data_IF_123631803362
#
_entry.id   IF_123631803362
#
_cell.length_a   1.000
_cell.length_b   1.000
_cell.length_c   1.000
_cell.angle_alpha   90.00
_cell.angle_beta   90.00
_cell.angle_gamma   90.00
#
_symmetry.space_group_name_H-M   'P 1'
#
loop_
_entity.id
_entity.type
_entity.pdbx_description
1 polymer ?
#
# COMPACT_ATOMS: atom_id res chain seq x y z
N UNK A 1 8.98 -18.44 -8.97
CA UNK A 1 9.18 -17.73 -7.89
C UNK A 1 10.41 -16.26 -8.15
N UNK A 2 9.61 -15.43 -8.57
CA UNK A 2 10.05 -13.91 -9.04
C UNK A 2 10.71 -13.84 -7.70
N UNK A 3 12.34 -13.21 -7.79
CA UNK A 3 12.99 -13.14 -6.56
C UNK A 3 12.35 -11.47 -5.72
N UNK A 4 12.41 -11.55 -4.59
CA UNK A 4 12.35 -9.77 -4.07
C UNK A 4 13.17 -8.51 -5.30
N UNK A 5 14.40 -8.58 -5.13
CA UNK A 5 14.88 -7.97 -6.20
C UNK A 5 14.26 -7.92 -7.60
N UNK A 6 13.96 -8.97 -8.00
CA UNK A 6 13.17 -8.58 -9.47
C UNK A 6 11.51 -7.99 -9.39
N UNK A 7 11.06 -8.28 -8.03
CA UNK A 7 9.24 -7.16 -8.13
C UNK A 7 9.78 -6.05 -7.92
N UNK A 8 10.71 -5.41 -6.75
CA UNK A 8 11.00 -4.37 -6.87
C UNK A 8 11.89 -3.40 -7.78
N UNK A 9 12.31 -3.96 -8.60
CA UNK A 9 12.49 -3.23 -9.85
C UNK A 9 11.15 -3.02 -10.71
N UNK A 10 10.61 -3.90 -10.61
CA UNK A 10 9.00 -4.14 -11.83
C UNK A 10 8.26 -2.99 -11.22
N UNK A 11 8.04 -2.60 -10.12
CA UNK A 11 7.52 -1.80 -8.92
C UNK A 11 7.66 -0.49 -9.66
N UNK A 12 9.17 -0.13 -9.22
CA UNK A 12 10.00 1.15 -9.47
C UNK A 12 9.45 1.72 -10.62
N UNK A 13 9.71 0.83 -11.89
CA UNK A 13 8.92 1.52 -12.66
C UNK A 13 7.51 1.49 -13.27
N UNK A 14 6.84 1.09 -12.98
CA UNK A 14 5.44 1.37 -12.84
C UNK A 14 4.94 2.66 -12.33
N UNK A 15 5.50 3.70 -11.58
CA UNK A 15 5.14 4.61 -11.28
C UNK A 15 6.46 6.47 -11.00
N UNK A 16 7.24 5.84 -12.11
CA UNK A 16 7.79 6.84 -12.92
C UNK A 16 6.58 7.57 -13.58
N UNK A 17 5.70 8.29 -13.41
CA UNK A 17 4.90 9.34 -14.00
C UNK A 17 5.14 10.60 -13.62
N UNK A 18 5.50 11.90 -15.00
CA UNK A 18 5.63 12.68 -14.87
C UNK A 18 4.29 14.01 -14.70
N UNK A 19 3.67 13.24 -13.91
CA UNK A 19 2.47 13.56 -13.10
C UNK A 19 2.43 14.61 -11.88
N UNK A 20 2.40 15.88 -11.87
CA UNK A 20 2.61 17.15 -11.04
C UNK A 20 2.10 16.78 -9.47
N UNK A 21 0.79 15.92 -9.69
CA UNK A 21 0.21 15.52 -8.66
C UNK A 21 1.09 14.35 -8.03
N UNK A 22 1.51 13.52 -8.72
CA UNK A 22 2.50 12.35 -7.82
C UNK A 22 3.93 13.33 -7.70
N UNK A 23 4.61 13.83 -8.56
CA UNK A 23 5.42 15.12 -8.13
C UNK A 23 5.83 15.62 -6.73
N UNK A 24 4.36 16.41 -6.43
CA UNK A 24 4.21 17.28 -5.34
C UNK A 24 3.94 16.17 -4.03
N UNK A 25 3.63 15.17 -4.35
CA UNK A 25 3.82 13.88 -3.41
C UNK A 25 5.13 13.20 -3.15
N UNK A 26 5.59 13.10 -4.00
CA UNK A 26 7.08 12.27 -3.81
C UNK A 26 7.94 13.05 -2.98
N UNK A 27 8.13 14.92 -3.32
CA UNK A 27 9.11 16.02 -3.31
C UNK A 27 8.19 15.93 -1.52
N UNK A 28 7.43 15.98 -1.23
CA UNK A 28 6.42 16.13 0.28
C UNK A 28 7.15 15.34 1.21
N UNK A 29 7.94 15.99 2.16
CA UNK A 29 8.82 14.94 2.99
C UNK A 29 8.09 14.55 3.43
N UNK A 30 8.06 13.01 2.97
CA UNK A 30 7.24 11.35 3.41
C UNK A 30 7.98 11.21 4.51
N UNK A 31 7.78 12.25 5.89
CA UNK A 31 8.47 12.00 7.19
C UNK A 31 8.85 10.40 7.55
N UNK A 32 10.05 10.43 6.52
CA UNK A 32 10.51 9.01 6.82
C UNK A 32 9.95 7.60 7.23
N UNK A 33 9.61 7.28 7.00
CA UNK A 33 9.06 5.58 7.87
C UNK A 33 10.47 5.11 7.84
N UNK A 34 11.63 5.03 9.01
CA UNK A 34 12.48 4.38 9.66
C UNK A 34 12.38 4.11 10.92
N UNK A 35 12.47 2.62 11.39
CA UNK A 35 12.66 2.61 12.63
C UNK A 35 13.73 3.21 13.08
N UNK A 36 14.27 3.22 14.13
CA UNK A 36 15.45 3.58 14.86
C UNK A 36 16.31 2.98 14.72
N UNK A 37 17.66 2.77 14.68
CA UNK A 37 18.68 1.18 14.67
C UNK A 37 18.40 0.88 16.44
N UNK A 38 17.96 1.48 17.29
CA UNK A 38 17.49 0.21 18.37
C UNK A 38 16.50 -0.47 18.01
N UNK A 39 15.20 -0.05 17.64
CA UNK A 39 13.90 -0.45 17.00
C UNK A 39 14.25 -1.58 16.35
N UNK A 40 15.47 -1.05 15.43
CA UNK A 40 15.28 -2.50 14.38
C UNK A 40 16.22 -3.21 14.49
N UNK A 41 16.96 -3.08 15.45
CA UNK A 41 18.11 -4.23 16.38
C UNK A 41 17.23 -4.92 17.43
N UNK A 42 16.22 -4.16 18.22
CA UNK A 42 15.43 -4.82 19.26
C UNK A 42 14.24 -5.83 18.32
N UNK A 43 13.92 -5.62 17.13
CA UNK A 43 12.95 -6.68 15.88
C UNK A 43 14.20 -7.94 15.56
N UNK A 44 15.15 -7.16 15.27
CA UNK A 44 16.42 -8.38 14.74
C UNK A 44 16.47 -9.25 15.45
N UNK A 45 16.79 -8.80 16.83
CA UNK A 45 16.69 -9.49 17.91
C UNK A 45 16.08 -10.53 18.72
N UNK A 46 14.78 -10.59 18.72
CA UNK A 46 13.68 -11.08 18.60
C UNK A 46 13.52 -11.89 17.64
N UNK A 47 13.85 -11.86 16.32
CA UNK A 47 14.15 -12.84 15.55
C UNK A 47 14.88 -13.79 15.57
N UNK A 48 16.45 -13.07 15.84
CA UNK A 48 17.11 -13.95 16.21
C UNK A 48 17.27 -15.02 16.94
N UNK A 49 17.24 -14.48 18.53
CA UNK A 49 16.65 -15.32 19.87
C UNK A 49 15.25 -16.35 19.49
N UNK A 50 14.53 -16.77 18.63
CA UNK A 50 13.42 -16.90 18.20
C UNK A 50 12.58 -16.64 19.29
N UNK A 51 12.20 -15.70 19.90
CA UNK A 51 11.21 -15.44 21.24
C UNK A 51 10.13 -15.37 20.53
N UNK A 52 9.99 -15.22 19.67
CA UNK A 52 8.43 -15.99 18.72
C UNK A 52 8.42 -17.07 17.79
N UNK A 53 7.28 -17.13 17.41
CA UNK A 53 7.22 -18.56 15.69
C UNK A 53 6.89 -17.58 15.23
N UNK A 54 8.13 -16.78 13.78
CA UNK A 54 7.47 -16.25 12.61
C UNK A 54 6.58 -16.80 11.60
N UNK A 55 6.31 -18.36 11.86
CA UNK A 55 5.28 -18.71 10.90
C UNK A 55 3.51 -18.70 11.46
N UNK A 56 3.42 -18.40 12.45
CA UNK A 56 2.48 -18.31 13.56
C UNK A 56 1.80 -17.21 13.84
N UNK A 57 2.77 -16.54 14.53
CA UNK A 57 2.86 -15.16 15.38
C UNK A 57 3.21 -13.72 14.41
N UNK A 58 2.49 -12.72 14.40
CA UNK A 58 2.93 -11.17 14.04
C UNK A 58 4.37 -10.22 15.23
N UNK A 59 4.89 -10.26 14.54
CA UNK A 59 6.36 -9.65 15.50
C UNK A 59 5.60 -7.88 15.62
N UNK A 60 5.32 -7.58 16.63
CA UNK A 60 4.32 -7.00 17.21
C UNK A 60 4.70 -5.05 16.96
N UNK A 61 5.72 -4.94 17.09
CA UNK A 61 6.63 -3.74 16.47
C UNK A 61 6.44 -3.45 15.05
N UNK A 62 6.91 -4.12 14.71
CA UNK A 62 7.01 -4.19 13.10
C UNK A 62 5.30 -3.96 12.25
N UNK A 63 4.41 -4.43 13.15
CA UNK A 63 2.93 -4.26 12.06
C UNK A 63 2.99 -2.84 12.73
N UNK A 64 2.78 -2.89 14.21
CA UNK A 64 2.59 -1.23 14.65
C UNK A 64 2.48 -0.36 14.07
N UNK A 65 4.40 -0.46 13.85
CA UNK A 65 5.04 0.87 12.62
C UNK A 65 4.02 1.03 12.04
N UNK A 66 4.06 -0.41 10.77
CA UNK A 66 3.66 -0.62 9.61
C UNK A 66 1.75 0.21 9.22
N UNK A 67 1.43 -0.20 10.68
CA UNK A 67 -0.35 0.02 10.15
C UNK A 67 0.18 1.67 10.93
N UNK A 68 0.45 1.94 11.87
CA UNK A 68 0.37 3.87 12.04
C UNK A 68 0.82 4.60 10.99
N UNK A 69 1.83 3.89 10.66
CA UNK A 69 2.42 4.64 9.31
C UNK A 69 1.16 4.62 8.10
N UNK A 70 0.62 3.84 7.85
CA UNK A 70 -0.39 3.77 6.80
C UNK A 70 -1.94 4.11 6.84
N UNK A 71 -2.05 4.03 8.47
CA UNK A 71 -3.21 5.04 9.28
C UNK A 71 -2.86 6.38 9.17
N UNK A 72 -1.87 7.23 9.36
CA UNK A 72 -1.55 8.37 9.49
C UNK A 72 -1.26 9.01 8.07
N UNK A 73 -0.91 8.04 7.14
CA UNK A 73 -1.21 8.69 5.09
C UNK A 73 -2.97 8.21 4.97
N UNK A 74 -3.93 8.02 4.95
CA UNK A 74 -4.92 7.82 5.38
C UNK A 74 -5.95 9.00 5.66
N UNK A 75 -4.97 9.15 7.27
CA UNK A 75 -5.59 10.52 7.74
C UNK A 75 -4.97 12.08 7.03
N UNK A 76 -3.90 11.82 6.42
CA UNK A 76 -3.33 12.90 5.18
C UNK A 76 -4.23 12.78 4.23
N UNK A 77 -5.05 11.86 3.54
CA UNK A 77 -5.93 11.76 2.20
C UNK A 77 -6.90 12.23 2.45
N UNK A 78 -7.59 12.11 3.72
CA UNK A 78 -9.35 13.50 3.30
C UNK A 78 -8.52 14.71 3.98
N UNK A 79 -9.61 15.56 3.37
CA UNK A 79 -9.35 17.31 3.38
C UNK A 79 -9.97 17.34 4.36
N UNK A 80 -11.14 16.56 4.85
CA UNK A 80 -12.45 16.97 5.75
C UNK A 80 -12.95 15.79 6.78
N UNK A 81 -12.23 15.60 8.22
CA UNK A 81 -12.48 14.57 8.69
C UNK A 81 -14.07 14.73 9.33
N UNK A 82 -14.96 14.80 8.65
CA UNK A 82 -16.62 14.85 8.92
C UNK A 82 -17.37 13.38 9.04
N UNK A 83 -18.21 13.32 10.06
CA UNK A 83 -19.09 12.46 10.37
C UNK A 83 -19.29 11.48 9.32
N UNK A 84 -19.70 12.21 7.71
CA UNK A 84 -19.84 11.46 6.77
C UNK A 84 -18.61 10.48 6.03
N UNK A 85 -17.84 11.24 6.32
CA UNK A 85 -16.14 10.31 6.16
C UNK A 85 -15.90 9.10 7.12
N UNK A 86 -16.58 9.59 8.14
CA UNK A 86 -15.97 8.54 9.19
C UNK A 86 -16.16 6.76 8.74
N UNK A 87 -17.13 6.06 8.36
CA UNK A 87 -17.11 5.05 7.77
C UNK A 87 -15.97 4.19 6.46
N UNK A 88 -15.57 5.63 5.79
CA UNK A 88 -14.60 4.94 5.06
C UNK A 88 -13.32 5.00 5.76
N UNK A 89 -13.01 6.19 6.39
CA UNK A 89 -11.76 6.28 7.18
C UNK A 89 -11.57 4.65 8.00
N UNK A 90 -12.67 4.54 8.67
CA UNK A 90 -12.69 3.06 9.37
C UNK A 90 -12.11 1.90 8.44
N UNK A 91 -13.25 1.74 7.20
CA UNK A 91 -12.64 0.65 6.22
C UNK A 91 -11.37 1.02 5.95
N UNK A 92 -10.61 2.17 5.22
CA UNK A 92 -9.72 2.14 5.29
C UNK A 92 -8.24 1.59 6.17
N UNK A 93 -8.98 2.58 6.76
CA UNK A 93 -7.91 1.77 8.55
C UNK A 93 -7.76 0.31 8.83
N UNK A 94 -9.39 -0.12 8.79
CA UNK A 94 -9.26 -1.88 8.90
C UNK A 94 -8.14 -2.61 7.63
N UNK A 95 -9.03 -2.38 6.24
CA UNK A 95 -7.61 -2.55 5.60
C UNK A 95 -6.06 -2.66 5.28
N UNK A 96 -5.46 -1.44 6.16
CA UNK A 96 -4.53 -0.86 6.61
C UNK A 96 -3.99 -1.75 7.50
N UNK A 97 -4.88 -2.29 8.52
CA UNK A 97 -4.54 -3.45 9.38
C UNK A 97 -4.36 -4.65 8.54
N UNK A 98 -5.15 -5.40 8.12
CA UNK A 98 -4.90 -6.55 7.02
C UNK A 98 -3.88 -6.57 6.19
N UNK A 99 -3.45 -5.46 5.43
CA UNK A 99 -1.89 -5.48 4.50
C UNK A 99 -0.74 -5.51 5.61
N UNK A 100 -0.86 -4.80 6.81
CA UNK A 100 -0.17 -4.32 7.74
C UNK A 100 0.51 -5.86 8.60
N UNK A 101 -0.30 -6.53 8.71
CA UNK A 101 -0.84 -7.87 8.88
C UNK A 101 -0.09 -9.00 7.85
N UNK A 102 -0.54 -8.95 6.42
CA UNK A 102 0.27 -10.02 5.68
C UNK A 102 2.00 -9.57 5.49
N UNK A 103 1.75 -8.05 5.04
CA UNK A 103 3.11 -7.78 5.02
C UNK A 103 4.38 -8.04 6.00
N UNK A 104 4.13 -7.64 7.38
CA UNK A 104 5.02 -8.44 8.85
C UNK A 104 5.00 -9.49 8.45
N UNK A 105 3.97 -10.45 8.17
CA UNK A 105 4.10 -11.77 8.31
C UNK A 105 5.02 -12.48 7.34
N UNK A 106 4.96 -11.50 5.75
CA UNK A 106 6.09 -12.46 5.16
C UNK A 106 7.73 -11.72 5.66
N UNK A 107 7.48 -10.33 6.03
CA UNK A 107 8.69 -10.01 5.97
C UNK A 107 9.62 -10.63 7.22
N UNK A 108 9.08 -10.86 8.25
CA UNK A 108 9.21 -11.92 9.70
C UNK A 108 9.98 -13.11 8.73
N UNK A 109 9.28 -13.78 8.20
CA UNK A 109 9.45 -15.15 7.61
C UNK A 109 11.28 -14.58 6.48
N UNK A 110 10.85 -13.49 5.91
CA UNK A 110 12.08 -13.62 4.78
C UNK A 110 13.42 -13.15 5.89
N UNK A 111 13.06 -12.50 6.81
CA UNK A 111 14.25 -12.34 7.11
C UNK A 111 14.44 -13.48 8.21
N UNK A 112 13.56 -14.21 8.89
CA UNK A 112 13.94 -15.88 9.67
C UNK A 112 15.11 -16.27 8.72
N UNK A 113 14.18 -16.83 7.58
CA UNK A 113 15.61 -17.47 6.27
C UNK A 113 16.72 -17.15 6.71
N UNK A 114 17.24 -15.69 6.58
CA UNK A 114 18.57 -15.22 6.72
C UNK A 114 18.97 -15.43 8.14
N UNK A 115 18.25 -16.37 9.17
CA UNK A 115 19.05 -17.07 10.04
C UNK A 115 20.41 -17.99 9.93
N UNK A 116 20.29 -18.55 8.83
CA UNK A 116 21.17 -19.85 7.78
C UNK A 116 22.21 -19.41 6.58
N UNK A 117 23.30 -19.35 7.07
CA UNK A 117 23.78 -19.63 5.67
C UNK A 117 23.34 -20.58 4.84
N UNK A 118 24.37 -20.05 3.05
CA UNK A 118 23.97 -21.02 2.20
C UNK A 118 24.57 -22.38 2.49
N UNK A 119 25.15 -22.77 3.78
CA UNK A 119 25.75 -24.13 4.15
C UNK A 119 24.42 -24.57 5.15
N UNK A 120 23.71 -23.78 5.28
CA UNK A 120 23.21 -24.23 6.53
C UNK A 120 23.13 -24.08 7.94
N UNK A 121 24.55 -23.38 8.31
CA UNK A 121 24.69 -23.06 9.34
C UNK A 121 24.28 -21.75 10.03
N UNK A 122 24.12 -21.86 11.24
CA UNK A 122 23.56 -20.24 12.25
C UNK A 122 24.25 -19.39 11.90
N UNK A 123 24.59 -17.76 11.27
CA UNK A 123 25.18 -16.97 11.15
C UNK A 123 25.07 -16.09 12.60
N UNK A 124 26.06 -15.42 12.89
CA UNK A 124 26.11 -14.77 14.20
C UNK A 124 25.29 -13.29 13.90
N UNK A 125 24.82 -12.93 14.98
CA UNK A 125 23.67 -11.88 15.31
C UNK A 125 24.20 -10.70 14.07
N UNK A 126 26.15 -10.43 14.15
CA UNK A 126 26.70 -9.48 12.98
C UNK A 126 26.46 -9.74 11.75
N UNK A 127 26.09 -10.84 11.47
CA UNK A 127 26.37 -11.65 9.79
C UNK A 127 24.87 -11.89 9.26
N UNK A 128 23.73 -11.96 10.44
CA UNK A 128 22.74 -12.12 10.08
C UNK A 128 21.88 -10.25 9.92
N UNK A 129 22.59 -9.47 10.88
CA UNK A 129 22.30 -8.16 10.73
C UNK A 129 22.34 -7.38 8.84
N UNK A 130 23.65 -8.29 9.07
CA UNK A 130 24.28 -7.49 7.34
C UNK A 130 23.45 -8.28 6.19
N UNK A 131 23.11 -9.27 6.73
CA UNK A 131 22.33 -9.86 5.62
C UNK A 131 20.59 -9.49 5.41
N UNK A 132 20.38 -9.37 6.51
CA UNK A 132 18.84 -8.47 6.68
C UNK A 132 18.53 -7.18 5.93
N UNK A 133 19.92 -6.51 5.52
CA UNK A 133 19.66 -4.56 5.09
C UNK A 133 18.98 -4.82 3.61
N UNK A 134 18.95 -5.93 2.86
CA UNK A 134 18.43 -5.58 1.29
C UNK A 134 16.86 -5.74 1.89
N UNK A 135 16.68 -7.10 2.57
CA UNK A 135 15.33 -7.31 2.87
C UNK A 135 14.71 -5.94 3.52
N UNK A 136 14.93 -5.47 4.25
CA UNK A 136 14.64 -4.40 5.54
C UNK A 136 14.42 -3.05 4.22
N UNK A 137 15.51 -2.91 3.60
CA UNK A 137 15.54 -2.31 2.37
C UNK A 137 14.26 -2.43 1.46
N UNK A 138 13.74 -2.99 0.86
CA UNK A 138 12.85 -3.28 -0.17
C UNK A 138 11.86 -3.56 0.52
N UNK A 139 11.49 -4.01 1.57
CA UNK A 139 10.28 -3.88 2.87
C UNK A 139 10.14 -2.56 2.89
N UNK A 140 10.57 -1.95 3.57
CA UNK A 140 10.09 -0.54 4.23
C UNK A 140 10.56 0.68 3.77
N UNK A 141 11.39 0.53 2.73
CA UNK A 141 11.76 2.02 1.86
C UNK A 141 10.97 1.79 0.59
N UNK A 142 10.73 0.60 -0.15
CA UNK A 142 10.27 0.74 -1.62
C UNK A 142 8.63 0.26 -1.32
N UNK A 143 8.03 -0.97 -1.00
CA UNK A 143 7.23 -1.35 -0.26
C UNK A 143 5.93 -0.46 0.21
N UNK A 144 6.54 0.06 1.71
CA UNK A 144 6.03 0.75 2.12
C UNK A 144 5.68 1.95 1.66
N UNK A 145 6.21 2.79 1.18
CA UNK A 145 6.56 3.96 0.39
C UNK A 145 5.44 4.17 -0.72
N UNK A 146 5.13 2.97 -1.43
CA UNK A 146 4.26 2.76 -2.54
C UNK A 146 2.60 2.88 -1.78
N UNK A 147 2.91 2.12 -0.54
CA UNK A 147 1.27 1.81 0.17
C UNK A 147 0.76 2.74 0.76
N UNK A 148 2.14 3.68 0.96
CA UNK A 148 1.53 5.10 1.73
C UNK A 148 0.64 6.00 0.46
N UNK A 149 1.33 5.94 -0.51
CA UNK A 149 1.46 7.09 -1.40
C UNK A 149 -0.36 6.29 -1.63
N UNK A 150 -0.56 5.13 -2.23
CA UNK A 150 -1.60 4.02 -2.46
C UNK A 150 -2.91 4.17 -1.04
N UNK A 151 -2.25 4.65 0.18
CA UNK A 151 -3.40 4.79 0.67
C UNK A 151 -4.13 6.47 0.68
N UNK A 152 -3.16 7.82 0.50
CA UNK A 152 -3.46 8.76 0.76
C UNK A 152 -4.32 8.86 -0.47
N UNK A 153 -3.95 8.00 -1.76
CA UNK A 153 -4.85 8.35 -2.95
C UNK A 153 -6.29 7.48 -3.03
N UNK A 154 -6.40 6.43 -2.37
CA UNK A 154 -7.32 5.87 -1.88
C UNK A 154 -8.66 6.38 -0.95
N UNK A 155 -7.92 7.89 0.13
CA UNK A 155 -8.39 8.27 0.92
C UNK A 155 -9.15 9.35 0.57
N UNK A 156 -7.98 10.10 -0.64
CA UNK A 156 -8.85 11.29 -1.47
C UNK A 156 -9.43 10.78 -2.58
N UNK A 157 -9.79 9.90 -3.55
CA UNK A 157 -10.90 8.68 -4.27
C UNK A 157 -11.78 8.97 -3.66
N UNK A 158 -12.17 7.78 -2.10
CA UNK A 158 -13.41 7.94 -1.34
C UNK A 158 -14.11 9.00 -0.84
N UNK A 159 -12.94 10.41 -0.40
CA UNK A 159 -13.51 12.02 -0.27
C UNK A 159 -14.41 12.18 -1.53
N UNK A 160 -13.79 12.12 -2.66
CA UNK A 160 -14.53 12.80 -4.06
C UNK A 160 -15.43 12.03 -4.68
N UNK A 161 -15.87 10.45 -4.17
CA UNK A 161 -16.95 9.68 -4.13
C UNK A 161 -17.90 10.19 -3.32
N UNK A 162 -17.70 10.36 -2.30
CA UNK A 162 -18.71 11.22 -0.92
C UNK A 162 -19.40 12.76 -2.02
N UNK A 163 -18.58 13.45 -2.24
CA UNK A 163 -18.95 14.75 -3.20
C UNK A 163 -19.72 14.29 -4.44
N UNK A 164 -19.82 13.22 -5.02
CA UNK A 164 -20.23 13.30 -5.97
C UNK A 164 -21.30 12.57 -6.05
N UNK A 165 -21.73 11.96 -4.84
CA UNK A 165 -22.87 11.31 -4.35
C UNK A 165 -23.45 12.36 -3.83
N UNK A 166 -23.11 13.07 -3.27
CA UNK A 166 -23.79 14.65 -2.47
C UNK A 166 -24.24 15.48 -4.11
N UNK A 167 -23.66 15.59 -4.93
CA UNK A 167 -24.14 15.98 -6.43
C UNK A 167 -25.03 15.27 -7.59
N UNK A 168 -25.06 14.31 -7.17
CA UNK A 168 -25.89 13.14 -7.69
C UNK A 168 -26.90 13.95 -9.00
N UNK A 169 -28.03 14.52 -8.43
CA UNK A 169 -29.07 15.06 -8.59
C UNK A 169 -28.38 16.09 -9.85
N UNK A 170 -27.91 17.01 -10.08
CA UNK A 170 -27.07 17.72 -10.88
C UNK A 170 -26.06 16.64 -11.99
N UNK A 171 -25.19 15.99 -11.44
CA UNK A 171 -24.33 15.19 -12.44
C UNK A 171 -24.30 13.72 -11.65
N UNK A 172 -25.71 13.09 -12.24
CA UNK A 172 -25.76 11.48 -11.98
C UNK A 172 -25.02 10.66 -12.76
N UNK A 173 -23.91 10.75 -13.81
CA UNK A 173 -23.12 10.09 -14.41
C UNK A 173 -21.36 10.29 -13.78
N UNK A 174 -20.77 8.95 -13.66
CA UNK A 174 -19.03 9.75 -13.75
C UNK A 174 -19.10 8.79 -14.74
N UNK A 175 -17.72 9.28 -15.37
CA UNK A 175 -17.18 8.89 -16.79
C UNK A 175 -15.39 8.49 -16.31
N UNK A 176 -14.98 7.01 -16.22
CA UNK A 176 -13.87 6.22 -16.50
C UNK A 176 -12.95 7.22 -17.62
N UNK A 177 -12.00 7.48 -17.32
CA UNK A 177 -10.65 8.35 -17.74
C UNK A 177 -9.80 7.62 -18.14
N UNK A 178 -9.03 7.56 -19.44
CA UNK A 178 -7.83 6.72 -19.60
C UNK A 178 -6.75 7.00 -18.18
N UNK A 179 -5.92 5.91 -18.25
CA UNK A 179 -4.79 5.78 -17.15
C UNK A 179 -3.86 7.19 -17.57
N UNK A 180 -3.47 7.76 -17.18
CA UNK A 180 -1.91 8.59 -17.00
C UNK A 180 -0.75 7.53 -16.68
N UNK A 181 -0.69 6.57 -16.46
CA UNK A 181 0.33 5.86 -16.12
C UNK A 181 1.23 5.43 -17.41
N UNK A 182 1.90 5.56 -17.35
CA UNK A 182 3.73 5.01 -18.65
C UNK A 182 2.74 3.87 -18.95
N UNK A 183 3.13 3.08 -18.23
CA UNK A 183 2.25 1.21 -18.66
C UNK A 183 0.76 0.97 -17.99
N UNK A 184 -0.45 1.52 -18.52
CA UNK A 184 -1.60 1.36 -17.61
C UNK A 184 -1.73 -0.43 -18.12
N UNK A 185 -2.48 -0.07 -16.80
CA UNK A 185 -3.42 -1.97 -17.12
C UNK A 185 -4.30 -2.14 -18.10
N UNK A 186 -3.60 -3.35 -19.30
CA UNK A 186 -4.67 -3.35 -20.23
C UNK A 186 -6.06 -4.04 -19.64
N UNK A 187 -6.41 -4.37 -18.35
CA UNK A 187 -7.66 -4.85 -18.18
C UNK A 187 -8.35 -3.83 -17.71
N UNK A 188 -7.55 -3.01 -17.33
CA UNK A 188 -8.76 -1.60 -17.15
C UNK A 188 -8.56 -0.54 -18.84
N UNK A 189 -8.40 -1.11 -19.78
CA UNK A 189 -8.79 -0.18 -21.09
C UNK A 189 -9.61 -0.16 -21.35
N UNK A 190 -10.77 -1.69 -21.02
CA UNK A 190 -11.92 -1.72 -21.57
C UNK A 190 -13.08 -0.93 -20.82
N UNK A 191 -12.86 -0.11 -19.73
CA UNK A 191 -13.62 0.74 -19.09
C UNK A 191 -13.62 1.80 -19.52
N UNK A 192 -12.12 2.55 -20.35
CA UNK A 192 -11.52 3.89 -21.00
C UNK A 192 -13.23 4.54 -21.40
N UNK A 193 -13.65 5.78 -21.14
CA UNK A 193 -14.42 6.38 -21.66
C UNK A 193 -15.88 5.84 -21.79
N UNK A 194 -16.40 4.62 -20.89
CA UNK A 194 -17.46 4.12 -20.25
C UNK A 194 -18.09 5.32 -18.86
N UNK A 195 -18.99 5.40 -19.16
CA UNK A 195 -20.07 5.99 -18.15
C UNK A 195 -20.83 5.49 -17.28
N UNK A 196 -21.28 5.46 -15.59
CA UNK A 196 -21.83 4.76 -14.85
C UNK A 196 -22.91 5.68 -14.24
N UNK A 197 -24.22 5.53 -14.20
CA UNK A 197 -24.69 5.91 -12.91
C UNK A 197 -24.21 5.81 -11.59
N UNK A 198 -24.27 7.55 -11.18
CA UNK A 198 -24.17 6.86 -9.50
C UNK A 198 -25.29 6.32 -8.53
N UNK A 199 -26.74 6.06 -9.32
CA UNK A 199 -27.18 5.23 -8.35
C UNK A 199 -26.87 4.13 -8.06
N UNK A 200 -26.48 3.10 -9.36
CA UNK A 200 -25.93 1.64 -9.42
C UNK A 200 -25.20 1.88 -7.99
N UNK A 201 -25.58 1.00 -7.19
CA UNK A 201 -25.20 0.17 -5.78
C UNK A 201 -24.07 -0.49 -6.71
N UNK A 202 -22.81 -0.43 -6.03
CA UNK A 202 -21.26 -0.89 -6.49
C UNK A 202 -21.25 -2.14 -5.94
N UNK A 203 -21.63 -3.10 -6.49
CA UNK A 203 -21.42 -4.38 -5.97
C UNK A 203 -19.80 -4.74 -5.93
N UNK A 204 -18.77 -4.69 -4.65
CA UNK A 204 -17.46 -4.74 -4.66
C UNK A 204 -17.67 -5.81 -5.65
N UNK A 205 -17.73 -6.63 -6.31
CA UNK A 205 -17.04 -7.35 -6.72
C UNK A 205 -17.73 -7.78 -8.21
N UNK A 206 -18.48 -6.93 -8.85
CA UNK A 206 -19.28 -7.17 -9.98
C UNK A 206 -18.80 -6.36 -11.08
N UNK A 207 -17.75 -6.97 -12.10
CA UNK A 207 -17.53 -5.89 -13.22
C UNK A 207 -18.98 -5.41 -14.19
N UNK A 208 -18.76 -4.55 -13.41
CA UNK A 208 -20.04 -2.96 -14.37
C UNK A 208 -21.02 -3.23 -15.04
N UNK A 209 -21.98 -2.92 -14.46
CA UNK A 209 -23.38 -2.28 -15.42
C UNK A 209 -23.10 -0.85 -16.16
N UNK A 210 -21.87 -0.78 -16.56
CA UNK A 210 -21.32 0.02 -16.97
C UNK A 210 -21.72 0.54 -18.77
N UNK A 211 -22.74 1.31 -19.30
CA UNK A 211 -22.99 1.51 -20.47
C UNK A 211 -21.44 1.89 -21.24
N UNK A 212 -21.40 1.55 -22.52
CA UNK A 212 -20.67 2.85 -23.35
C UNK A 212 -21.36 3.25 -24.18
N UNK A 213 -21.04 5.27 -23.95
CA UNK A 213 -21.64 5.42 -24.73
C UNK A 213 -21.54 5.60 -26.48
N UNK A 214 -22.51 5.94 -27.11
CA UNK A 214 -21.76 5.91 -28.48
C UNK A 214 -20.93 6.95 -28.50
N UNK A 215 -20.04 6.94 -29.35
CA UNK A 215 -18.70 7.88 -30.05
C UNK A 215 -19.64 8.66 -30.86
N UNK A 216 -19.89 9.78 -30.20
CA UNK A 216 -20.19 11.18 -31.41
C UNK A 216 -19.42 11.36 -32.63
#
# INVERSE_FOLDING_TARGET
>A
RVSPAGFAGQMGRLYTSDCPVCHVVAEGDLGGFRFSEEELAYILRQIYDRDFNPETDIQRELYSHTLKFLNDAVDKGFTLKTEENREFIEQLKYNNAVFAAFKTHREQNDLAELLLDGEGKPRSFSDFRKATEPVIGAYNVNWLHTEYLTAIKSARTAEMFKRFEADKDLFPNVRWLPSRAVEPRESHRVYWDTGCYKDTHWPAWDPFPCRRFPAS
#
